data_IF_270400283770
#
_entry.id   IF_270400283770
#
_cell.length_a   1.000
_cell.length_b   1.000
_cell.length_c   1.000
_cell.angle_alpha   90.00
_cell.angle_beta   90.00
_cell.angle_gamma   90.00
#
_symmetry.space_group_name_H-M   'P 1'
#
loop_
_entity.id
_entity.type
_entity.pdbx_description
1 polymer ?
#
# COMPACT_ATOMS: atom_id res chain seq x y z
N UNK A 1 0.11 -9.82 3.38
CA UNK A 1 -1.13 -10.12 3.82
C UNK A 1 -2.44 -11.17 4.52
N UNK A 2 -2.78 -11.82 5.14
CA UNK A 2 -3.89 -12.77 4.97
C UNK A 2 -5.28 -12.28 5.32
N UNK A 3 -6.33 -12.73 4.36
CA UNK A 3 -7.79 -12.65 4.30
C UNK A 3 -8.85 -13.56 4.25
N UNK A 4 -9.13 -13.90 5.61
CA UNK A 4 -9.60 -15.31 5.90
C UNK A 4 -8.55 -16.65 5.95
N UNK A 5 -8.89 -17.92 5.14
CA UNK A 5 -7.61 -18.43 5.10
C UNK A 5 -6.63 -18.37 3.95
N UNK A 6 -6.53 -17.32 2.62
CA UNK A 6 -5.69 -16.79 1.96
C UNK A 6 -5.02 -15.82 2.35
N UNK A 7 -3.27 -16.19 1.99
CA UNK A 7 -2.23 -15.36 2.06
C UNK A 7 -1.93 -14.69 0.90
N UNK A 8 -1.89 -13.81 0.85
CA UNK A 8 -1.51 -12.57 -0.55
C UNK A 8 -0.02 -11.90 -0.49
N UNK A 9 0.90 -12.41 -1.27
CA UNK A 9 2.25 -11.69 -0.98
C UNK A 9 2.09 -10.08 -1.29
N UNK A 10 3.29 -9.55 -0.94
CA UNK A 10 3.34 -8.41 -1.91
C UNK A 10 2.74 -7.20 -2.02
N UNK A 11 1.55 -7.00 -0.97
CA UNK A 11 0.40 -5.94 -0.83
C UNK A 11 0.99 -4.73 -0.16
N UNK A 12 1.73 -4.82 0.50
CA UNK A 12 2.20 -3.75 1.04
C UNK A 12 3.50 -3.30 1.42
N UNK A 13 4.40 -2.56 1.51
CA UNK A 13 5.61 -2.28 1.70
C UNK A 13 5.98 -1.32 2.55
N UNK A 14 6.95 -1.21 3.37
CA UNK A 14 7.58 -0.16 4.83
C UNK A 14 8.78 0.63 4.35
N UNK A 15 8.98 1.89 4.34
CA UNK A 15 10.56 2.57 4.88
C UNK A 15 10.91 2.76 6.47
N UNK A 16 11.54 1.36 6.64
CA UNK A 16 12.06 1.02 7.96
C UNK A 16 13.16 2.13 8.39
N UNK A 17 14.49 2.72 7.35
CA UNK A 17 14.90 3.75 7.89
C UNK A 17 14.60 4.60 6.64
N UNK A 18 14.07 5.88 6.64
CA UNK A 18 13.80 6.28 5.26
C UNK A 18 15.35 7.44 5.44
N UNK A 19 15.36 8.34 4.42
CA UNK A 19 16.30 9.39 4.35
C UNK A 19 15.91 10.72 5.39
N UNK A 20 16.38 11.61 5.86
CA UNK A 20 15.69 12.45 7.23
C UNK A 20 14.72 13.34 6.82
N UNK A 21 14.93 13.90 5.37
CA UNK A 21 13.76 14.80 4.67
C UNK A 21 12.23 14.08 4.42
N UNK A 22 12.11 12.36 4.68
CA UNK A 22 10.71 11.90 4.73
C UNK A 22 10.87 11.14 6.45
N UNK A 23 11.64 11.75 6.98
CA UNK A 23 11.56 10.43 8.55
C UNK A 23 10.22 10.52 9.36
N UNK A 24 9.09 11.50 8.88
CA UNK A 24 7.90 11.58 9.33
C UNK A 24 6.94 10.03 8.53
N UNK A 25 7.40 9.32 7.65
CA UNK A 25 6.95 7.99 7.32
C UNK A 25 7.83 6.87 7.72
N UNK A 26 8.39 7.13 8.60
CA UNK A 26 9.04 6.10 8.65
C UNK A 26 8.29 5.17 9.39
N UNK A 27 8.73 3.48 9.26
CA UNK A 27 7.74 2.56 9.93
C UNK A 27 6.05 2.37 9.52
N UNK A 28 5.67 3.36 8.61
CA UNK A 28 4.76 3.35 8.09
C UNK A 28 4.22 2.70 7.02
N UNK A 29 3.08 1.86 6.90
CA UNK A 29 3.01 0.92 5.88
C UNK A 29 2.13 1.82 4.94
N UNK A 30 2.16 1.61 3.40
CA UNK A 30 1.78 1.81 2.14
C UNK A 30 1.04 0.61 1.53
N UNK A 31 0.30 0.53 0.45
CA UNK A 31 -0.17 -0.19 0.07
C UNK A 31 0.35 -0.21 -1.76
N UNK A 32 0.34 -1.00 -2.36
CA UNK A 32 0.03 -1.18 -4.20
C UNK A 32 -1.10 -0.68 -4.30
N UNK A 33 -1.83 0.22 -4.46
CA UNK A 33 -3.17 0.77 -5.26
C UNK A 33 -2.91 0.19 -6.19
N UNK A 34 -3.07 -0.56 -7.20
CA UNK A 34 -2.99 -1.14 -8.48
C UNK A 34 -3.67 -2.63 -7.91
N UNK A 35 -2.49 -3.44 -6.58
CA UNK A 35 -3.54 -4.34 -6.70
C UNK A 35 -4.66 -4.75 -5.23
N UNK A 36 -5.39 -3.25 -4.97
CA UNK A 36 -6.46 -3.02 -4.54
C UNK A 36 -7.80 -2.56 -4.81
N UNK A 37 -8.52 -2.47 -4.11
CA UNK A 37 -9.72 -1.49 -4.22
C UNK A 37 -9.67 -0.80 -2.97
N UNK A 38 -9.85 0.99 -3.25
CA UNK A 38 -9.61 1.85 -2.04
C UNK A 38 -10.87 2.56 -2.23
N UNK A 39 -11.17 2.75 -1.15
CA UNK A 39 -11.98 3.51 -0.79
C UNK A 39 -11.69 4.61 0.23
N UNK A 40 -11.64 5.83 -0.11
CA UNK A 40 -11.59 7.14 1.05
C UNK A 40 -12.93 7.77 1.31
N UNK A 41 -13.49 7.87 2.81
CA UNK A 41 -14.48 8.59 2.41
C UNK A 41 -15.86 7.91 1.85
N UNK A 42 -16.01 7.02 1.53
CA UNK A 42 -17.06 6.49 1.03
C UNK A 42 -16.82 6.25 -0.86
N UNK A 43 -16.03 7.17 -0.77
CA UNK A 43 -15.42 7.34 -2.66
C UNK A 43 -14.43 6.19 -2.97
N UNK A 44 -14.79 5.78 -3.85
CA UNK A 44 -13.81 4.33 -4.08
C UNK A 44 -12.76 5.74 -5.77
N UNK A 45 -11.30 5.01 -5.00
CA UNK A 45 -10.21 5.92 -6.07
C UNK A 45 -10.09 5.07 -6.94
N UNK A 46 -9.90 5.27 -7.95
CA UNK A 46 -9.42 4.54 -9.82
C UNK A 46 -8.34 3.61 -9.22
N UNK A 47 -8.65 2.66 -9.50
CA UNK A 47 -7.31 1.70 -10.01
C UNK A 47 -6.22 2.17 -10.60
N UNK A 48 -5.44 2.86 -10.46
CA UNK A 48 -3.76 3.26 -11.27
C UNK A 48 -3.94 1.65 -11.94
N UNK A 49 -2.86 1.97 -13.21
CA UNK A 49 -2.26 1.62 -14.18
C UNK A 49 -0.52 1.33 -14.19
N UNK A 50 0.06 1.32 -13.71
CA UNK A 50 1.60 1.32 -13.75
C UNK A 50 2.48 -0.20 -13.67
N UNK A 51 3.75 0.33 -13.56
CA UNK A 51 4.72 -1.09 -14.32
C UNK A 51 4.95 -2.40 -12.95
N UNK A 52 3.95 -1.70 -11.68
CA UNK A 52 3.83 -2.55 -10.68
C UNK A 52 2.79 -3.87 -10.58
N UNK A 53 1.70 -3.10 -11.54
CA UNK A 53 0.18 -4.14 -11.71
C UNK A 53 -0.65 -3.33 -11.97
#
# INVERSE_FOLDING_TARGET
MRVGDSVHPDLAWTYHYPLPAVAAIAGLVAFYNEKLDISVDGVNLSRPRTHFG
#
